data_IF_120202565562
#
_entry.id   IF_120202565562
#
_cell.length_a   1.000
_cell.length_b   1.000
_cell.length_c   1.000
_cell.angle_alpha   90.00
_cell.angle_beta   90.00
_cell.angle_gamma   90.00
#
_symmetry.space_group_name_H-M   'P 1'
#
loop_
_entity.id
_entity.type
_entity.pdbx_description
1 polymer ?
#
# COMPACT_ATOMS: atom_id res chain seq x y z
N UNK A 1 25.38 -1.77 23.07
CA UNK A 1 25.91 -1.59 21.90
C UNK A 1 27.65 -1.31 22.02
N UNK A 2 28.67 -1.86 21.60
CA UNK A 2 29.59 -1.13 22.14
C UNK A 2 30.33 0.13 21.80
N UNK A 3 30.84 0.77 22.27
CA UNK A 3 31.35 2.21 22.33
C UNK A 3 32.55 2.49 21.32
N UNK A 4 32.05 2.30 19.57
CA UNK A 4 33.54 2.63 19.03
C UNK A 4 33.80 4.25 19.54
N UNK A 5 34.84 4.06 19.55
CA UNK A 5 35.96 5.06 19.66
C UNK A 5 36.93 5.36 18.55
N UNK A 6 36.88 6.14 17.54
CA UNK A 6 37.72 6.79 17.02
C UNK A 6 36.89 7.33 15.95
N UNK A 7 37.16 8.83 15.23
CA UNK A 7 37.28 9.56 14.57
C UNK A 7 36.71 9.82 13.24
N UNK A 8 35.25 9.69 13.52
CA UNK A 8 34.06 10.99 12.47
C UNK A 8 32.73 10.39 12.56
N UNK A 9 32.15 11.57 13.24
CA UNK A 9 31.05 11.12 13.73
C UNK A 9 30.19 11.41 12.59
N UNK A 10 29.79 10.34 11.70
CA UNK A 10 28.57 10.40 10.68
C UNK A 10 27.64 11.45 10.80
N UNK A 11 27.11 12.35 10.78
CA UNK A 11 26.10 13.30 10.88
C UNK A 11 25.04 12.60 9.71
N UNK A 12 24.28 12.12 10.44
CA UNK A 12 23.30 11.17 9.37
C UNK A 12 21.77 12.15 10.17
N UNK A 13 22.47 13.50 9.31
CA UNK A 13 20.80 13.97 8.67
C UNK A 13 19.94 14.16 8.36
N UNK A 14 18.94 13.02 9.06
CA UNK A 14 17.69 12.73 7.87
C UNK A 14 16.71 14.37 7.47
N UNK A 15 17.07 14.26 6.77
CA UNK A 15 16.31 15.26 5.84
C UNK A 15 15.21 14.63 5.16
N UNK A 16 13.89 15.19 5.84
CA UNK A 16 12.63 14.43 5.12
C UNK A 16 12.34 14.79 4.18
N UNK A 17 12.95 14.44 2.81
CA UNK A 17 12.55 15.29 1.51
C UNK A 17 13.10 13.80 0.84
N UNK A 18 13.58 13.09 1.71
CA UNK A 18 14.45 11.94 0.54
C UNK A 18 14.07 10.59 0.86
N UNK A 19 13.59 9.93 0.15
CA UNK A 19 12.44 8.67 0.16
C UNK A 19 13.62 7.62 -0.77
N UNK A 20 14.72 7.76 0.00
CA UNK A 20 15.30 6.31 -0.09
C UNK A 20 15.09 4.99 0.27
N UNK A 21 14.60 4.45 -0.63
CA UNK A 21 14.20 2.79 -0.91
C UNK A 21 15.57 1.97 0.24
N UNK A 22 16.32 2.24 -0.05
CA UNK A 22 17.52 1.78 0.64
C UNK A 22 18.59 2.44 -0.05
N UNK A 23 20.04 2.00 0.90
CA UNK A 23 21.19 2.14 1.05
C UNK A 23 22.16 1.46 1.14
N UNK A 24 23.45 1.29 0.53
CA UNK A 24 24.63 0.44 1.15
C UNK A 24 25.44 0.80 1.34
N UNK A 25 26.60 0.60 2.10
CA UNK A 25 27.42 1.05 2.49
C UNK A 25 29.38 -0.35 2.04
N UNK A 26 29.76 -0.24 1.41
CA UNK A 26 30.73 -0.99 1.60
C UNK A 26 31.72 -0.58 2.31
N UNK A 27 31.82 -2.07 3.37
CA UNK A 27 33.11 -1.48 4.53
C UNK A 27 34.14 -2.37 3.77
N UNK A 28 33.99 -3.00 2.77
CA UNK A 28 35.68 -3.45 1.95
C UNK A 28 35.08 -4.31 0.74
N UNK A 29 36.02 -4.67 -0.06
CA UNK A 29 35.71 -4.77 -1.46
C UNK A 29 34.66 -5.91 -1.27
N UNK A 30 34.86 -6.84 -0.76
CA UNK A 30 34.11 -7.92 -0.43
C UNK A 30 32.97 -8.27 0.62
N UNK A 31 32.79 -6.92 1.49
CA UNK A 31 31.44 -6.68 2.60
C UNK A 31 31.11 -5.82 2.67
N UNK A 32 29.83 -5.22 1.92
CA UNK A 32 28.94 -4.61 2.13
C UNK A 32 27.29 -4.32 3.28
N UNK A 33 27.22 -3.47 3.68
CA UNK A 33 25.54 -3.43 4.94
C UNK A 33 25.04 -2.85 3.82
N UNK A 34 24.06 -3.33 3.44
CA UNK A 34 22.66 -2.95 2.96
C UNK A 34 21.46 -2.17 4.10
N UNK A 35 21.18 -1.30 3.98
CA UNK A 35 20.21 -0.78 4.47
C UNK A 35 18.65 -1.10 3.82
N UNK A 36 17.55 -1.14 4.89
CA UNK A 36 16.23 -1.52 3.93
C UNK A 36 15.01 -0.60 5.14
N UNK A 37 14.52 -0.29 4.27
CA UNK A 37 12.84 0.13 4.91
C UNK A 37 12.16 -0.76 5.43
N UNK A 38 11.71 -1.51 6.31
CA UNK A 38 10.71 -2.57 6.58
C UNK A 38 9.51 -2.31 6.65
N UNK A 39 9.36 -1.05 7.07
CA UNK A 39 7.66 -0.22 5.90
C UNK A 39 7.47 -0.91 4.74
N UNK A 40 8.27 -0.80 3.71
CA UNK A 40 8.18 -1.20 2.34
C UNK A 40 7.92 -2.79 2.00
N UNK A 41 7.45 -3.23 3.11
CA UNK A 41 6.80 -5.23 3.09
C UNK A 41 6.30 -4.92 4.23
N UNK A 42 5.79 -4.30 5.13
CA UNK A 42 4.54 -4.38 6.16
C UNK A 42 4.82 -2.92 6.20
N UNK A 43 3.85 -2.08 5.66
CA UNK A 43 3.54 -0.56 5.60
C UNK A 43 2.13 -0.42 6.82
N UNK A 44 2.56 -0.69 7.80
CA UNK A 44 2.03 -0.72 9.59
C UNK A 44 3.02 -0.32 10.53
N UNK A 45 2.03 0.06 11.41
CA UNK A 45 2.28 0.60 12.62
C UNK A 45 3.27 -0.75 13.57
N UNK A 46 4.54 -0.61 14.11
CA UNK A 46 4.93 -1.52 15.00
C UNK A 46 3.87 -2.35 16.03
N UNK A 47 2.94 -1.76 16.61
CA UNK A 47 2.03 -2.06 17.80
C UNK A 47 1.43 -2.79 17.01
N UNK A 48 1.12 -2.38 16.21
CA UNK A 48 -0.15 -3.18 15.34
C UNK A 48 0.49 -4.44 14.61
N UNK A 49 1.90 -5.00 14.38
CA UNK A 49 2.45 -6.05 13.55
C UNK A 49 2.72 -6.62 14.87
N UNK A 50 3.09 -6.12 16.38
CA UNK A 50 3.82 -7.10 16.96
C UNK A 50 2.22 -7.78 17.77
N UNK A 51 1.07 -7.15 17.47
CA UNK A 51 -0.26 -7.09 18.72
C UNK A 51 -0.36 -8.58 17.39
N UNK A 52 -0.42 -8.65 16.25
CA UNK A 52 -0.68 -9.81 14.93
C UNK A 52 0.10 -11.09 15.57
N UNK A 53 1.72 -10.60 16.18
CA UNK A 53 2.01 -12.05 16.63
C UNK A 53 1.75 -12.51 17.92
N UNK A 54 0.72 -11.78 18.86
CA UNK A 54 0.47 -12.49 20.02
C UNK A 54 -0.12 -14.12 20.08
N UNK A 55 0.07 -15.00 21.01
CA UNK A 55 0.11 -16.28 20.80
C UNK A 55 0.09 -16.62 22.32
N UNK A 56 -1.03 -17.30 22.98
CA UNK A 56 -0.64 -17.57 24.26
C UNK A 56 -0.05 -17.69 24.89
N UNK A 57 1.58 -18.64 24.44
CA UNK A 57 2.88 -18.80 24.66
C UNK A 57 3.68 -18.04 24.19
N UNK A 58 3.41 -16.85 23.29
CA UNK A 58 4.50 -15.94 22.67
C UNK A 58 5.72 -16.50 22.02
N UNK A 59 5.16 -17.76 21.27
CA UNK A 59 6.07 -18.68 20.31
C UNK A 59 7.02 -17.41 19.14
N UNK A 60 6.15 -16.31 18.70
CA UNK A 60 6.71 -15.83 17.62
C UNK A 60 7.28 -14.97 18.28
N UNK A 61 7.80 -14.59 19.04
CA UNK A 61 8.23 -13.61 19.93
C UNK A 61 10.29 -14.07 20.36
N UNK A 62 10.57 -14.58 19.26
CA UNK A 62 12.24 -15.47 19.58
C UNK A 62 12.94 -15.14 19.54
N UNK A 63 13.10 -13.59 19.03
CA UNK A 63 14.55 -12.87 19.39
C UNK A 63 14.20 -12.11 20.79
N UNK A 64 13.04 -11.89 20.99
CA UNK A 64 12.91 -11.30 22.29
C UNK A 64 12.98 -11.78 23.18
N UNK A 65 12.53 -13.29 23.60
CA UNK A 65 12.50 -14.53 24.23
C UNK A 65 14.38 -14.66 24.44
N UNK A 66 15.08 -13.97 23.78
CA UNK A 66 16.28 -14.25 23.95
C UNK A 66 17.18 -13.43 24.64
N UNK A 67 16.30 -11.95 24.89
CA UNK A 67 16.89 -11.04 25.75
C UNK A 67 16.00 -11.20 27.29
N UNK A 68 14.97 -11.26 27.23
CA UNK A 68 13.73 -11.12 28.63
C UNK A 68 13.37 -12.50 29.09
N UNK A 69 12.86 -12.72 30.15
CA UNK A 69 12.70 -13.64 31.17
C UNK A 69 11.57 -14.19 30.50
N UNK A 70 10.80 -15.28 31.41
CA UNK A 70 9.02 -15.72 30.80
C UNK A 70 8.12 -14.50 31.42
N UNK A 71 8.29 -13.99 32.39
CA UNK A 71 7.64 -13.20 33.09
C UNK A 71 7.90 -11.87 32.71
N UNK A 72 8.44 -11.51 31.94
CA UNK A 72 8.92 -10.15 31.15
C UNK A 72 7.81 -10.20 30.01
N UNK A 73 7.88 -11.18 29.38
CA UNK A 73 7.25 -11.40 27.83
C UNK A 73 5.54 -10.55 27.77
N UNK A 74 4.70 -10.16 29.09
CA UNK A 74 3.88 -9.73 28.88
C UNK A 74 3.92 -8.33 28.84
N UNK A 75 5.01 -7.74 29.13
CA UNK A 75 5.41 -6.49 29.24
C UNK A 75 5.83 -6.03 27.90
N UNK A 76 7.12 -7.03 27.47
CA UNK A 76 7.83 -6.49 26.23
C UNK A 76 7.55 -6.96 25.19
N UNK A 77 6.15 -7.62 24.50
CA UNK A 77 5.62 -8.31 23.92
C UNK A 77 4.56 -7.22 22.94
N UNK A 78 4.70 -6.11 23.46
CA UNK A 78 3.21 -4.94 23.00
C UNK A 78 4.37 -3.63 22.65
N UNK A 79 4.15 -3.12 21.90
CA UNK A 79 4.98 -1.48 21.62
C UNK A 79 4.72 -0.60 22.89
N UNK A 80 5.59 -0.25 23.39
CA UNK A 80 5.95 0.45 24.61
C UNK A 80 5.65 2.43 24.61
N UNK A 81 5.39 2.76 25.27
CA UNK A 81 5.21 4.44 25.50
C UNK A 81 6.15 5.18 25.33
N UNK A 82 6.79 6.28 24.91
CA UNK A 82 7.59 7.49 25.27
C UNK A 82 7.09 8.68 24.88
N UNK A 83 7.79 9.42 26.01
CA UNK A 83 7.37 10.92 26.05
C UNK A 83 8.62 11.89 25.30
N UNK A 84 8.26 11.19 23.63
CA UNK A 84 8.97 11.98 22.82
C UNK A 84 9.09 13.70 22.87
N UNK A 85 8.28 14.51 23.13
CA UNK A 85 8.17 15.45 22.94
C UNK A 85 9.06 16.05 23.93
N UNK A 86 8.89 15.92 25.30
CA UNK A 86 9.12 15.99 26.80
C UNK A 86 11.05 15.71 26.57
N UNK A 87 11.72 14.76 26.12
CA UNK A 87 13.14 13.79 26.09
C UNK A 87 13.65 14.91 24.88
N UNK A 88 14.00 16.49 24.94
CA UNK A 88 14.33 17.14 23.99
C UNK A 88 15.81 17.64 23.95
N UNK A 89 16.46 17.04 25.36
CA UNK A 89 17.87 16.99 25.64
C UNK A 89 18.66 16.32 26.15
N UNK A 90 20.07 15.70 26.19
CA UNK A 90 20.30 14.99 27.09
C UNK A 90 20.41 14.56 28.31
N UNK A 91 20.03 16.13 29.07
CA UNK A 91 19.92 16.37 30.45
C UNK A 91 19.32 15.67 30.95
N UNK A 92 17.60 15.62 29.95
CA UNK A 92 16.73 14.62 30.55
C UNK A 92 16.56 13.64 30.42
N UNK A 93 17.47 12.80 30.19
CA UNK A 93 17.93 11.19 30.36
C UNK A 93 18.82 11.33 31.27
N UNK A 94 18.98 12.16 32.35
CA UNK A 94 19.89 11.52 33.58
C UNK A 94 18.76 12.04 34.83
N UNK A 95 17.33 12.33 34.31
CA UNK A 95 16.46 12.53 34.85
C UNK A 95 15.60 11.28 35.34
N UNK A 96 15.51 10.77 37.55
CA UNK A 96 15.31 9.55 37.66
C UNK A 96 14.04 9.58 38.41
N UNK A 97 12.88 10.33 37.42
CA UNK A 97 11.84 10.06 37.32
C UNK A 97 11.21 9.93 36.37
N UNK A 98 9.85 8.74 36.14
CA UNK A 98 9.23 8.98 34.94
C UNK A 98 8.21 10.15 34.72
N UNK A 99 8.14 10.91 34.03
CA UNK A 99 7.47 12.08 33.23
C UNK A 99 6.42 11.84 33.29
N UNK A 100 5.53 13.25 33.78
CA UNK A 100 4.05 13.42 34.45
C UNK A 100 3.58 13.03 32.99
N UNK A 101 2.03 12.23 33.23
CA UNK A 101 0.84 11.96 31.97
C UNK A 101 1.18 12.92 31.37
N UNK A 102 1.39 13.92 31.89
CA UNK A 102 0.83 15.59 31.06
C UNK A 102 2.23 15.91 29.49
N UNK A 103 3.40 14.59 30.02
CA UNK A 103 4.67 15.20 29.55
C UNK A 103 4.78 14.52 28.37
N UNK A 104 3.62 13.41 27.90
CA UNK A 104 3.47 12.20 27.33
C UNK A 104 2.43 13.18 25.76
N UNK A 105 2.37 14.38 25.80
CA UNK A 105 1.51 15.03 24.71
C UNK A 105 2.30 15.13 23.54
N UNK A 106 1.75 14.55 22.67
CA UNK A 106 1.84 14.31 21.39
C UNK A 106 1.26 15.29 20.10
N UNK A 107 2.45 15.92 19.44
CA UNK A 107 2.06 17.20 18.66
C UNK A 107 1.63 16.69 17.42
N UNK A 108 1.90 15.56 17.29
CA UNK A 108 1.55 14.88 15.74
C UNK A 108 0.45 14.12 15.29
N UNK A 109 -0.12 13.96 16.88
CA UNK A 109 -1.60 13.46 16.68
C UNK A 109 -2.74 14.29 17.79
N UNK A 110 -2.01 15.85 18.47
CA UNK A 110 -2.84 16.20 19.07
C UNK A 110 -3.49 16.20 20.50
N UNK A 111 -3.51 15.14 20.74
CA UNK A 111 -3.69 14.38 21.95
C UNK A 111 -2.78 13.76 23.28
N UNK A 112 -3.28 13.77 24.27
CA UNK A 112 -2.75 12.93 25.32
C UNK A 112 -2.78 11.36 25.33
N UNK A 113 -1.81 11.41 26.01
CA UNK A 113 -1.72 9.86 26.29
C UNK A 113 -2.97 8.82 26.86
N UNK A 114 -3.17 7.63 26.74
CA UNK A 114 -4.27 6.96 27.06
C UNK A 114 -3.93 6.71 28.76
N UNK A 115 -5.05 6.68 29.92
CA UNK A 115 -4.44 6.01 31.10
C UNK A 115 -3.68 4.58 31.01
N UNK A 116 -4.07 4.32 30.50
CA UNK A 116 -3.87 2.13 30.19
C UNK A 116 -2.03 2.50 29.65
N UNK A 117 -1.98 3.32 29.22
CA UNK A 117 -0.72 3.51 27.98
C UNK A 117 0.30 4.13 29.47
N UNK A 118 -0.31 4.89 30.04
CA UNK A 118 0.55 5.80 31.10
C UNK A 118 1.17 4.42 32.15
N UNK A 119 -0.12 3.82 32.76
CA UNK A 119 -0.08 2.79 33.43
C UNK A 119 0.80 1.74 33.06
N UNK A 120 0.68 1.34 31.67
CA UNK A 120 1.74 0.20 31.46
C UNK A 120 3.22 0.70 31.33
N UNK A 121 3.25 1.87 31.07
CA UNK A 121 5.14 3.15 31.23
C UNK A 121 4.91 2.70 32.43
N UNK A 122 4.40 3.14 33.69
CA UNK A 122 5.19 3.10 35.34
C UNK A 122 5.10 1.29 35.60
N UNK A 123 4.20 0.57 35.18
CA UNK A 123 4.90 -0.42 35.51
C UNK A 123 5.55 -1.28 35.02
N UNK A 124 6.63 -1.16 33.31
CA UNK A 124 7.90 -1.02 32.71
C UNK A 124 8.96 -0.58 33.67
N UNK A 125 8.54 0.61 33.91
CA UNK A 125 10.03 1.41 34.89
C UNK A 125 9.93 0.49 35.83
N UNK A 126 9.30 0.69 36.94
CA UNK A 126 9.59 -0.28 37.94
C UNK A 126 9.57 -1.75 38.13
N UNK A 127 9.07 -2.37 37.07
CA UNK A 127 9.42 -3.93 36.87
C UNK A 127 10.97 -4.04 36.49
N UNK A 128 11.28 -3.22 35.53
CA UNK A 128 12.88 -3.26 35.43
C UNK A 128 13.43 -2.53 36.09
N UNK A 129 12.97 -1.80 36.88
CA UNK A 129 13.88 -1.19 38.30
C UNK A 129 15.16 0.24 37.37
N UNK A 130 14.80 0.98 36.18
CA UNK A 130 14.72 2.06 35.73
C UNK A 130 15.12 2.78 36.56
N UNK A 131 16.58 3.29 36.64
CA UNK A 131 17.00 4.49 37.85
C UNK A 131 16.93 6.03 37.23
N UNK A 132 16.86 5.82 35.63
CA UNK A 132 17.24 7.25 34.65
C UNK A 132 15.82 7.38 33.39
N UNK A 133 15.65 7.94 32.51
CA UNK A 133 14.84 8.57 32.23
C UNK A 133 16.14 7.76 30.32
N UNK A 134 17.23 7.69 30.72
CA UNK A 134 18.25 6.87 30.02
C UNK A 134 18.39 5.98 29.86
N UNK A 135 18.20 4.81 30.99
CA UNK A 135 17.81 3.34 30.81
C UNK A 135 16.38 3.00 30.60
N UNK A 136 15.22 3.79 30.71
CA UNK A 136 13.89 3.61 30.11
C UNK A 136 14.10 3.95 29.03
N UNK A 137 14.85 4.54 28.49
CA UNK A 137 15.03 4.95 26.78
C UNK A 137 15.75 3.91 26.60
N UNK A 138 16.56 3.33 26.93
CA UNK A 138 17.39 1.98 25.92
C UNK A 138 16.69 0.70 26.19
N UNK A 139 16.02 0.69 27.36
CA UNK A 139 14.87 -0.36 27.09
C UNK A 139 13.99 -0.42 26.42
N UNK A 140 13.23 0.24 26.30
CA UNK A 140 12.55 1.23 25.08
C UNK A 140 12.67 1.33 23.65
N UNK A 141 13.70 1.21 23.42
CA UNK A 141 14.76 1.12 22.24
C UNK A 141 14.59 -0.57 22.13
N UNK A 142 15.67 -0.97 22.78
CA UNK A 142 15.44 -2.75 22.61
C UNK A 142 14.20 -3.19 22.71
N UNK A 143 13.30 -2.90 23.34
CA UNK A 143 12.36 -3.75 22.71
C UNK A 143 11.49 -3.77 21.55
N UNK A 144 11.80 -2.63 21.16
CA UNK A 144 11.04 -2.41 19.19
C UNK A 144 11.97 -2.56 18.89
N UNK A 145 13.65 -2.49 18.95
CA UNK A 145 14.34 -3.12 17.34
C UNK A 145 13.81 -5.15 17.60
N UNK A 146 13.82 -5.48 18.82
CA UNK A 146 13.56 -7.20 19.38
C UNK A 146 12.33 -7.10 18.35
N UNK A 147 11.44 -6.06 19.07
CA UNK A 147 9.72 -6.47 17.99
C UNK A 147 9.87 -6.75 16.28
N UNK A 148 10.65 -5.56 16.11
CA UNK A 148 10.78 -5.19 14.45
C UNK A 148 11.32 -6.82 14.06
N UNK A 149 12.58 -7.07 15.22
CA UNK A 149 13.11 -8.36 13.92
C UNK A 149 12.06 -9.58 14.13
N UNK A 150 11.35 -9.98 15.41
CA UNK A 150 10.64 -10.76 15.16
C UNK A 150 9.63 -10.94 14.25
N UNK A 151 8.90 -9.21 14.50
CA UNK A 151 7.68 -9.42 13.06
C UNK A 151 8.48 -10.15 11.51
N UNK A 152 9.67 -9.15 11.48
CA UNK A 152 10.39 -9.72 9.94
C UNK A 152 10.61 -10.87 10.15
N UNK A 153 10.97 -11.31 10.81
CA UNK A 153 11.36 -12.75 11.14
C UNK A 153 10.28 -14.14 10.81
N UNK A 154 9.26 -13.67 11.47
CA UNK A 154 8.02 -14.28 11.13
C UNK A 154 7.82 -14.84 10.01
N UNK A 155 7.68 -13.17 8.64
CA UNK A 155 7.30 -12.45 7.44
C UNK A 155 8.60 -13.73 7.14
N UNK A 156 9.84 -13.35 7.34
CA UNK A 156 10.55 -14.64 6.61
C UNK A 156 9.90 -15.92 6.61
N UNK A 157 9.72 -16.34 7.07
CA UNK A 157 9.35 -17.73 7.74
C UNK A 157 8.46 -18.48 6.90
N UNK A 158 7.67 -17.32 6.78
CA UNK A 158 6.10 -17.45 5.95
C UNK A 158 6.47 -17.33 4.89
N UNK A 159 7.20 -16.24 4.38
CA UNK A 159 7.38 -16.56 2.83
C UNK A 159 8.51 -17.54 2.42
N UNK A 160 9.10 -17.93 3.13
CA UNK A 160 10.00 -19.25 2.40
C UNK A 160 9.32 -20.45 2.98
N UNK A 161 8.68 -20.76 3.78
CA UNK A 161 7.14 -21.62 3.30
C UNK A 161 6.50 -21.56 2.60
N UNK A 162 6.01 -20.79 2.35
CA UNK A 162 4.81 -20.23 0.72
C UNK A 162 5.32 -20.15 -0.68
N UNK A 163 6.79 -19.42 -0.60
CA UNK A 163 7.14 -19.07 -2.01
C UNK A 163 8.20 -19.46 -2.24
N UNK A 164 9.31 -20.21 -1.25
CA UNK A 164 10.55 -20.75 -1.28
C UNK A 164 11.32 -19.45 -2.01
N UNK A 165 10.59 -18.47 -1.46
CA UNK A 165 11.65 -17.11 -1.76
C UNK A 165 11.85 -16.17 -0.03
N UNK A 166 13.20 -15.93 -0.53
CA UNK A 166 13.70 -14.93 1.07
C UNK A 166 13.18 -13.62 0.79
N UNK A 167 12.52 -12.88 1.93
CA UNK A 167 11.97 -11.25 1.12
C UNK A 167 13.03 -10.21 1.62
N UNK A 168 13.89 -11.33 2.46
CA UNK A 168 15.89 -10.05 3.07
C UNK A 168 16.52 -10.23 1.52
N UNK A 169 16.38 -10.43 0.56
CA UNK A 169 17.03 -10.14 -0.64
C UNK A 169 16.38 -9.41 -1.53
N UNK A 170 15.03 -8.92 -1.17
CA UNK A 170 14.48 -7.20 -1.75
C UNK A 170 14.48 -6.09 -1.75
N UNK A 171 14.39 -5.47 -2.20
CA UNK A 171 14.05 -3.71 -1.75
C UNK A 171 12.08 -3.67 -1.46
N UNK A 172 11.54 -4.05 -1.78
CA UNK A 172 10.09 -3.70 -1.05
C UNK A 172 9.10 -5.14 -1.26
N UNK A 173 7.84 -5.00 -0.66
CA UNK A 173 7.52 -6.33 -0.97
C UNK A 173 6.72 -6.25 -2.42
N UNK A 174 6.50 -5.41 -3.13
CA UNK A 174 6.08 -5.47 -4.94
C UNK A 174 7.10 -6.48 -5.76
N UNK A 175 8.51 -5.84 -5.49
CA UNK A 175 8.82 -6.70 -6.12
C UNK A 175 9.40 -8.00 -5.66
N UNK A 176 9.80 -8.43 -4.67
CA UNK A 176 9.42 -9.67 -3.94
C UNK A 176 8.04 -10.75 -4.55
N UNK A 177 7.23 -10.26 -4.25
CA UNK A 177 5.70 -10.67 -5.31
C UNK A 177 5.96 -11.02 -6.26
N UNK A 178 6.52 -9.85 -7.12
CA UNK A 178 6.98 -10.47 -8.52
C UNK A 178 7.24 -11.53 -8.99
N UNK A 179 8.29 -11.54 -8.39
CA UNK A 179 9.56 -12.66 -8.54
C UNK A 179 8.43 -14.18 -7.66
N UNK A 180 7.74 -13.80 -6.84
CA UNK A 180 7.09 -15.35 -6.56
C UNK A 180 6.40 -15.51 -7.74
N UNK A 181 5.82 -14.42 -7.84
CA UNK A 181 4.67 -14.77 -9.55
C UNK A 181 5.23 -15.32 -11.05
N UNK A 182 6.83 -15.01 -10.66
CA UNK A 182 7.24 -15.23 -11.93
C UNK A 182 8.09 -16.56 -11.56
N UNK A 183 8.32 -17.08 -10.21
CA UNK A 183 8.95 -18.58 -10.03
C UNK A 183 7.67 -19.36 -10.04
N UNK A 184 6.39 -18.86 -9.51
CA UNK A 184 5.23 -20.05 -9.56
C UNK A 184 4.51 -20.26 -10.57
N UNK A 185 4.52 -19.19 -11.74
CA UNK A 185 3.69 -19.39 -12.99
C UNK A 185 4.86 -20.15 -13.93
N UNK A 186 6.31 -19.29 -13.82
CA UNK A 186 7.38 -19.92 -14.58
C UNK A 186 6.71 -19.61 -16.42
N UNK A 187 6.18 -18.01 -16.02
CA UNK A 187 6.27 -17.04 -17.43
C UNK A 187 7.26 -16.47 -17.69
N UNK A 188 6.86 -16.08 -19.12
CA UNK A 188 8.41 -15.58 -19.86
C UNK A 188 7.41 -14.66 -20.45
N UNK A 189 8.05 -13.13 -18.89
CA UNK A 189 7.59 -11.48 -19.68
C UNK A 189 8.18 -11.77 -20.96
N UNK A 190 8.06 -11.32 -22.32
CA UNK A 190 8.06 -9.86 -23.13
C UNK A 190 8.43 -8.57 -22.78
N UNK A 191 9.12 -7.95 -23.23
CA UNK A 191 9.62 -6.60 -22.99
C UNK A 191 9.32 -5.88 -23.66
N UNK A 192 8.36 -4.96 -23.97
CA UNK A 192 8.39 -3.88 -24.94
C UNK A 192 9.57 -3.33 -25.39
N UNK A 193 10.17 -3.35 -26.29
CA UNK A 193 11.42 -2.84 -26.97
C UNK A 193 11.38 -1.70 -27.61
N UNK A 194 10.14 -1.64 -28.42
CA UNK A 194 9.62 -0.50 -29.33
C UNK A 194 9.08 1.11 -28.74
N UNK A 195 10.49 1.96 -28.71
CA UNK A 195 9.74 3.31 -28.16
C UNK A 195 8.00 3.65 -28.35
N UNK A 196 7.80 3.33 -29.22
CA UNK A 196 6.22 4.05 -29.83
C UNK A 196 5.00 3.41 -29.13
N UNK A 197 5.67 1.94 -29.00
CA UNK A 197 4.74 0.67 -28.45
C UNK A 197 4.36 1.08 -26.83
N UNK A 198 5.93 1.33 -26.04
CA UNK A 198 5.87 1.89 -24.78
C UNK A 198 4.73 3.22 -24.58
N UNK A 199 5.44 4.05 -25.32
CA UNK A 199 4.17 5.35 -24.99
C UNK A 199 2.55 4.86 -25.21
N UNK A 200 2.30 4.32 -26.44
CA UNK A 200 1.14 4.01 -26.64
C UNK A 200 0.09 2.92 -25.62
N UNK A 201 1.23 2.38 -24.76
CA UNK A 201 0.95 1.47 -23.60
C UNK A 201 0.65 2.40 -22.49
N UNK A 202 1.39 2.91 -21.95
CA UNK A 202 1.49 4.03 -21.19
C UNK A 202 0.71 5.14 -20.79
N UNK A 203 -0.22 5.33 -21.94
CA UNK A 203 -0.96 6.58 -22.82
C UNK A 203 -2.62 5.67 -22.39
N UNK A 204 -2.36 4.44 -22.58
CA UNK A 204 -3.54 3.45 -22.20
C UNK A 204 -3.86 3.04 -21.16
N UNK A 205 -2.97 3.23 -20.00
CA UNK A 205 -2.65 2.98 -18.61
C UNK A 205 -3.92 3.96 -17.90
N UNK A 206 -5.14 3.29 -17.20
CA UNK A 206 -5.99 4.18 -16.60
C UNK A 206 -6.16 3.54 -14.68
N UNK A 207 -5.90 4.47 -13.78
CA UNK A 207 -6.06 4.04 -12.40
C UNK A 207 -7.60 3.65 -12.28
N UNK A 208 -7.91 3.39 -11.16
CA UNK A 208 -9.52 3.18 -10.47
C UNK A 208 -10.51 4.22 -10.52
N UNK A 209 -11.39 4.07 -11.24
CA UNK A 209 -12.67 4.77 -11.35
C UNK A 209 -13.47 5.33 -10.25
N UNK A 210 -12.99 6.77 -9.57
CA UNK A 210 -14.21 7.26 -8.60
C UNK A 210 -15.20 8.02 -9.32
N UNK A 211 -16.02 7.55 -8.98
CA UNK A 211 -17.55 8.26 -9.65
C UNK A 211 -18.23 8.63 -8.28
N UNK A 212 -18.91 9.61 -8.21
CA UNK A 212 -20.11 10.31 -7.54
C UNK A 212 -21.46 10.78 -8.75
N UNK A 213 -22.24 10.22 -8.79
CA UNK A 213 -23.05 10.32 -10.12
C UNK A 213 -24.37 10.88 -9.28
N UNK A 214 -24.77 10.46 -7.76
CA UNK A 214 -25.33 11.11 -7.41
C UNK A 214 -24.86 12.20 -5.79
N UNK A 215 -25.03 13.11 -5.67
CA UNK A 215 -24.34 14.09 -4.87
C UNK A 215 -24.88 13.45 -3.53
N UNK A 216 -25.99 13.40 -3.28
CA UNK A 216 -26.32 12.97 -1.38
C UNK A 216 -27.74 11.82 -1.99
N UNK A 217 -27.52 10.83 -1.19
CA UNK A 217 -28.60 9.96 -1.05
C UNK A 217 -28.95 9.97 0.37
N UNK A 218 -30.14 9.60 0.91
CA UNK A 218 -30.70 8.90 2.29
C UNK A 218 -31.62 7.35 2.12
N UNK A 219 -31.47 6.88 2.83
CA UNK A 219 -32.35 5.58 2.93
C UNK A 219 -33.40 6.22 3.87
N UNK A 220 -34.85 5.49 3.36
CA UNK A 220 -36.08 5.87 4.25
C UNK A 220 -36.59 4.76 4.60
N UNK A 221 -35.88 3.99 5.44
CA UNK A 221 -36.85 2.48 6.33
C UNK A 221 -36.44 2.65 7.80
N UNK A 222 -37.68 1.70 8.17
CA UNK A 222 -37.32 1.60 10.04
C UNK A 222 -36.18 1.28 10.92
N UNK A 223 -35.24 0.95 10.29
CA UNK A 223 -34.12 1.54 10.72
C UNK A 223 -33.11 2.65 11.11
N UNK A 224 -33.73 4.03 9.73
CA UNK A 224 -33.01 4.99 10.30
C UNK A 224 -33.66 5.83 11.27
N UNK A 225 -33.04 6.53 11.56
CA UNK A 225 -33.75 7.30 12.91
C UNK A 225 -34.71 8.61 12.72
N UNK A 226 -34.86 8.95 11.38
CA UNK A 226 -36.32 9.56 10.64
C UNK A 226 -36.68 9.19 10.09
N UNK A 227 -37.33 7.72 10.24
CA UNK A 227 -38.17 7.21 9.16
C UNK A 227 -39.16 8.02 9.24
N UNK A 228 -39.95 8.16 7.88
CA UNK A 228 -40.74 8.65 7.62
C UNK A 228 -42.02 7.63 6.88
N UNK A 229 -42.76 7.35 7.11
CA UNK A 229 -43.70 6.40 6.53
C UNK A 229 -44.75 6.61 5.73
N UNK A 230 -44.68 8.12 5.24
CA UNK A 230 -46.01 8.89 4.51
C UNK A 230 -44.62 8.61 2.77
N UNK A 231 -43.50 8.72 3.24
CA UNK A 231 -42.70 8.21 2.14
C UNK A 231 -42.20 6.93 1.68
N UNK A 232 -42.04 6.55 0.61
CA UNK A 232 -41.50 5.51 -0.34
C UNK A 232 -40.31 5.15 0.77
N UNK A 233 -40.07 3.35 0.77
CA UNK A 233 -39.44 2.92 1.66
C UNK A 233 -38.25 2.83 0.25
N UNK A 234 -36.62 2.91 0.83
CA UNK A 234 -35.88 2.84 0.50
C UNK A 234 -34.35 2.12 0.90
N UNK A 235 -33.65 1.90 0.89
CA UNK A 235 -32.39 1.40 0.99
C UNK A 235 -31.21 1.82 0.57
N UNK A 236 -29.83 1.70 1.29
CA UNK A 236 -28.56 2.16 0.50
C UNK A 236 -27.94 0.33 0.81
N UNK A 237 -27.24 -0.03 -0.56
CA UNK A 237 -26.21 -1.33 -0.44
C UNK A 237 -25.16 -1.01 -0.34
N UNK A 238 -23.93 -1.30 0.33
CA UNK A 238 -23.02 -1.08 0.12
C UNK A 238 -22.08 -2.67 -0.69
N UNK A 239 -21.70 -2.61 -1.81
CA UNK A 239 -21.04 -3.74 -2.21
C UNK A 239 -19.42 -3.22 -2.76
N UNK A 240 -19.20 -4.23 -2.40
CA UNK A 240 -17.08 -3.89 -2.42
C UNK A 240 -16.90 -5.83 -2.77
N UNK A 241 -16.02 -5.95 -4.12
CA UNK A 241 -15.48 -6.55 -4.86
C UNK A 241 -14.35 -7.11 -4.37
N UNK A 242 -14.86 -7.98 -3.72
CA UNK A 242 -13.52 -8.88 -3.08
C UNK A 242 -12.19 -9.57 -3.69
N UNK A 243 -10.76 -8.55 -3.45
CA UNK A 243 -9.99 -8.86 -4.37
C UNK A 243 -10.08 -8.26 -6.11
N UNK A 244 -10.79 -7.01 -6.40
CA UNK A 244 -10.56 -6.93 -7.67
C UNK A 244 -9.65 -7.31 -8.70
N UNK A 245 -8.57 -6.69 -8.42
CA UNK A 245 -7.02 -6.79 -9.73
C UNK A 245 -6.87 -7.97 -9.28
N UNK A 246 -7.02 -9.05 -8.21
CA UNK A 246 -6.11 -10.17 -8.01
C UNK A 246 -7.05 -11.30 -9.08
N UNK A 247 -8.57 -10.89 -9.42
CA UNK A 247 -9.32 -11.31 -10.03
C UNK A 247 -9.38 -10.84 -11.53
N UNK A 248 -8.98 -9.57 -11.91
CA UNK A 248 -8.71 -9.15 -12.93
C UNK A 248 -7.57 -10.32 -13.84
N UNK A 249 -6.35 -10.12 -12.50
CA UNK A 249 -5.12 -10.76 -13.33
C UNK A 249 -4.92 -12.26 -13.27
N UNK A 250 -6.20 -12.27 -12.57
CA UNK A 250 -6.09 -13.94 -13.38
C UNK A 250 -7.05 -14.44 -14.65
N UNK A 251 -7.54 -13.25 -15.01
CA UNK A 251 -7.89 -13.60 -16.71
C UNK A 251 -7.16 -13.66 -17.54
N UNK A 252 -6.95 -14.45 -18.56
CA UNK A 252 -5.98 -14.30 -19.79
C UNK A 252 -5.33 -12.62 -20.48
N UNK A 253 -4.60 -12.35 -20.48
CA UNK A 253 -3.32 -10.88 -20.19
C UNK A 253 -2.29 -10.90 -21.44
N UNK A 254 -2.15 -10.29 -21.63
CA UNK A 254 -1.23 -9.87 -22.57
C UNK A 254 0.18 -10.20 -21.99
N UNK A 255 0.59 -10.98 -22.37
CA UNK A 255 2.76 -11.04 -22.00
C UNK A 255 3.97 -11.40 -22.79
N UNK A 256 3.65 -10.88 -24.26
CA UNK A 256 4.36 -11.14 -25.35
C UNK A 256 3.91 -11.43 -26.43
N UNK A 257 4.43 -11.90 -27.63
CA UNK A 257 4.48 -11.14 -28.80
C UNK A 257 3.97 -9.97 -29.58
N UNK A 258 4.40 -8.95 -28.93
CA UNK A 258 4.50 -7.69 -29.63
C UNK A 258 5.05 -7.34 -30.35
N UNK A 259 3.70 -7.13 -31.66
CA UNK A 259 3.85 -6.15 -33.06
C UNK A 259 3.17 -5.30 -33.28
N UNK A 260 3.65 -4.26 -34.27
CA UNK A 260 2.25 -3.62 -34.97
C UNK A 260 1.72 -4.82 -35.93
N UNK A 261 0.64 -3.94 -36.07
CA UNK A 261 -0.72 -4.59 -37.05
C UNK A 261 -1.29 -3.35 -37.87
N UNK A 262 -1.38 -4.03 -39.06
CA UNK A 262 -2.12 -2.94 -40.13
C UNK A 262 -3.41 -2.27 -39.24
N UNK A 263 -4.19 -0.84 -39.16
CA UNK A 263 -4.47 -0.21 -38.41
C UNK A 263 -5.86 -0.43 -39.18
N UNK A 264 -7.02 -1.43 -38.53
CA UNK A 264 -7.79 -2.04 -38.98
C UNK A 264 -8.47 -2.47 -37.94
N UNK A 265 -10.28 -2.33 -38.34
CA UNK A 265 -11.00 -2.69 -37.15
C UNK A 265 -11.19 -4.43 -37.14
N UNK A 266 -11.03 -5.06 -38.94
CA UNK A 266 -11.53 -6.27 -39.25
C UNK A 266 -10.89 -7.32 -38.34
N UNK A 267 -11.51 -8.51 -38.16
CA UNK A 267 -11.20 -9.08 -37.17
C UNK A 267 -11.20 -8.95 -35.46
N UNK A 268 -11.82 -7.46 -34.99
CA UNK A 268 -12.31 -7.50 -33.63
C UNK A 268 -13.30 -8.49 -33.33
N UNK A 269 -14.44 -9.24 -34.15
CA UNK A 269 -15.33 -9.57 -33.72
C UNK A 269 -15.22 -11.08 -33.37
N UNK A 270 -14.17 -11.18 -34.04
CA UNK A 270 -13.45 -13.03 -33.82
C UNK A 270 -12.79 -13.19 -32.38
N UNK A 271 -12.31 -12.15 -32.23
CA UNK A 271 -11.44 -11.98 -30.91
C UNK A 271 -12.69 -12.29 -29.44
N UNK A 272 -12.22 -13.50 -28.36
CA UNK A 272 -12.75 -13.61 -27.42
C UNK A 272 -11.59 -13.62 -26.06
N UNK A 273 -12.67 -13.68 -24.91
CA UNK A 273 -11.89 -13.44 -23.95
C UNK A 273 -10.50 -14.42 -23.60
N UNK A 274 -10.46 -15.68 -24.24
CA UNK A 274 -9.75 -17.11 -24.39
C UNK A 274 -8.65 -17.15 -25.54
N UNK A 275 -8.71 -16.24 -26.40
CA UNK A 275 -8.27 -16.02 -27.79
C UNK A 275 -6.43 -15.83 -27.88
N UNK A 276 -6.22 -16.65 -28.19
CA UNK A 276 -4.48 -17.42 -28.12
C UNK A 276 -3.90 -15.65 -28.46
N UNK A 277 -4.35 -14.87 -29.40
CA UNK A 277 -3.91 -13.58 -29.52
C UNK A 277 -4.79 -12.26 -29.08
N UNK A 278 -4.44 -10.98 -28.27
CA UNK A 278 -5.03 -10.04 -28.23
C UNK A 278 -4.96 -8.86 -29.35
N UNK A 279 -5.84 -7.72 -28.96
CA UNK A 279 -5.12 -6.51 -29.75
C UNK A 279 -5.24 -5.54 -28.80
N UNK A 280 -4.39 -4.41 -28.88
CA UNK A 280 -4.46 -2.70 -28.39
C UNK A 280 -4.95 -1.90 -29.68
N UNK A 281 -5.74 -1.16 -29.31
CA UNK A 281 -6.36 -0.78 -30.66
C UNK A 281 -6.02 1.28 -29.71
N UNK A 282 -5.72 2.18 -31.01
CA UNK A 282 -5.66 3.49 -30.98
C UNK A 282 -6.88 3.94 -31.68
N UNK A 283 -7.86 4.74 -31.08
CA UNK A 283 -9.13 4.79 -32.47
C UNK A 283 -9.47 6.14 -32.00
N UNK A 284 -10.57 6.85 -32.83
CA UNK A 284 -11.23 7.91 -32.58
C UNK A 284 -13.02 7.31 -32.28
N UNK A 285 -13.17 7.43 -31.38
CA UNK A 285 -14.82 7.05 -30.56
C UNK A 285 -15.86 7.94 -30.70
N UNK A 286 -16.88 8.05 -31.25
CA UNK A 286 -18.28 8.78 -31.23
C UNK A 286 -18.72 8.28 -30.30
N UNK A 287 -19.21 9.13 -29.13
CA UNK A 287 -20.44 8.98 -28.39
C UNK A 287 -21.44 9.72 -28.93
N UNK A 288 -22.41 8.88 -28.80
CA UNK A 288 -23.94 9.52 -29.54
C UNK A 288 -24.79 10.01 -28.28
N UNK A 289 -25.20 10.96 -28.64
CA UNK A 289 -26.08 12.06 -27.78
C UNK A 289 -26.95 11.56 -27.28
N UNK A 290 -27.87 10.15 -28.07
CA UNK A 290 -29.19 9.75 -27.60
C UNK A 290 -29.09 8.74 -26.45
N UNK A 291 -26.98 8.13 -26.16
CA UNK A 291 -27.08 7.13 -25.53
C UNK A 291 -26.87 7.93 -23.64
N UNK A 292 -27.09 9.12 -23.87
CA UNK A 292 -27.06 10.14 -22.81
C UNK A 292 -27.53 9.53 -21.51
N UNK A 293 -28.64 9.38 -21.17
CA UNK A 293 -29.49 9.15 -20.30
C UNK A 293 -29.31 7.37 -19.64
N UNK A 294 -28.92 7.02 -20.82
CA UNK A 294 -28.48 5.71 -20.11
C UNK A 294 -27.31 5.28 -19.62
N UNK A 295 -26.06 6.12 -20.17
CA UNK A 295 -25.00 6.08 -19.76
C UNK A 295 -24.54 6.61 -18.56
N UNK A 296 -25.45 8.07 -18.09
CA UNK A 296 -25.01 9.16 -17.40
C UNK A 296 -24.91 8.49 -16.08
N UNK A 297 -24.90 7.38 -15.39
CA UNK A 297 -23.97 6.96 -14.03
C UNK A 297 -23.06 6.42 -14.30
N UNK A 298 -22.26 5.45 -15.29
CA UNK A 298 -21.36 4.95 -15.71
C UNK A 298 -21.06 4.95 -16.87
N UNK A 299 -20.84 6.30 -17.32
CA UNK A 299 -19.90 6.81 -18.93
C UNK A 299 -18.66 5.89 -19.57
N UNK A 300 -18.96 5.04 -20.84
CA UNK A 300 -17.78 3.87 -21.16
C UNK A 300 -16.58 5.15 -21.43
N UNK A 301 -15.43 4.44 -21.46
CA UNK A 301 -14.11 4.83 -22.06
C UNK A 301 -13.65 6.29 -21.25
N UNK A 302 -13.39 6.18 -19.56
CA UNK A 302 -13.01 6.97 -19.04
C UNK A 302 -11.06 7.51 -19.35
N UNK A 303 -11.31 8.31 -18.80
CA UNK A 303 -9.84 9.24 -19.48
C UNK A 303 -8.98 10.09 -18.59
N UNK A 304 -8.22 10.30 -18.64
CA UNK A 304 -7.12 11.25 -18.03
C UNK A 304 -7.10 12.34 -17.89
N UNK A 305 -8.24 13.60 -17.76
CA UNK A 305 -8.25 15.35 -18.09
C UNK A 305 -8.30 15.73 -17.10
N UNK A 306 -7.57 17.12 -16.83
CA UNK A 306 -7.85 18.59 -16.14
C UNK A 306 -9.30 18.44 -16.14
N UNK A 307 -10.47 18.50 -15.02
CA UNK A 307 -11.68 19.31 -14.87
C UNK A 307 -11.05 20.91 -14.53
N UNK A 308 -12.53 21.48 -15.18
CA UNK A 308 -12.24 23.21 -15.23
C UNK A 308 -11.79 23.90 -14.14
N UNK A 309 -12.21 23.33 -13.01
CA UNK A 309 -11.77 23.74 -11.95
C UNK A 309 -10.35 23.19 -10.98
N UNK A 310 -9.98 22.37 -11.85
CA UNK A 310 -8.81 21.64 -10.72
C UNK A 310 -7.32 21.87 -11.92
N UNK A 311 -6.64 21.63 -10.78
CA UNK A 311 -5.11 21.58 -11.62
C UNK A 311 -4.63 20.42 -11.47
N UNK A 312 -5.24 19.43 -10.97
CA UNK A 312 -4.68 17.90 -10.77
C UNK A 312 -5.54 16.80 -12.01
N UNK A 313 -4.78 16.33 -12.61
CA UNK A 313 -5.59 15.52 -13.74
C UNK A 313 -6.08 14.37 -12.99
N UNK A 314 -8.06 13.94 -13.33
CA UNK A 314 -8.36 12.77 -12.97
C UNK A 314 -8.84 12.41 -13.78
N UNK A 315 -9.37 10.83 -13.38
CA UNK A 315 -9.59 10.00 -14.79
C UNK A 315 -11.33 10.25 -14.40
N UNK A 316 -11.82 10.66 -15.64
CA UNK A 316 -13.31 11.83 -15.48
C UNK A 316 -13.83 10.29 -16.66
N UNK A 317 -15.16 9.59 -16.23
CA UNK A 317 -15.84 9.37 -17.15
C UNK A 317 -16.81 10.40 -17.73
N UNK A 318 -16.77 10.27 -18.98
CA UNK A 318 -17.49 11.47 -19.61
C UNK A 318 -18.23 11.27 -20.79
N UNK A 319 -19.39 11.52 -21.12
CA UNK A 319 -19.76 11.17 -22.53
C UNK A 319 -19.36 11.85 -24.31
N UNK A 320 -18.13 12.34 -23.81
CA UNK A 320 -17.72 13.03 -25.02
C UNK A 320 -17.14 11.95 -26.10
N UNK A 321 -17.21 12.42 -27.37
CA UNK A 321 -16.39 11.34 -27.99
C UNK A 321 -14.83 11.83 -27.47
N UNK A 322 -14.25 10.45 -27.78
CA UNK A 322 -12.69 10.37 -27.75
C UNK A 322 -12.09 10.44 -28.93
N UNK A 323 -10.95 10.76 -28.81
CA UNK A 323 -9.86 11.15 -29.78
C UNK A 323 -8.59 10.06 -29.43
N UNK A 324 -7.80 9.49 -30.34
CA UNK A 324 -6.35 8.80 -30.00
C UNK A 324 -6.47 8.16 -29.02
N UNK A 325 -7.84 7.63 -28.85
CA UNK A 325 -7.63 6.73 -27.56
C UNK A 325 -7.10 5.25 -27.46
N UNK A 326 -6.48 5.33 -26.64
CA UNK A 326 -5.88 3.55 -26.86
C UNK A 326 -6.97 2.47 -25.25
N UNK A 327 -7.16 1.84 -26.39
CA UNK A 327 -8.10 0.77 -25.63
C UNK A 327 -7.73 -0.61 -25.72
N UNK A 328 -8.03 -1.82 -24.95
CA UNK A 328 -7.65 -3.08 -25.04
C UNK A 328 -9.23 -3.95 -25.58
N UNK A 329 -9.01 -4.65 -26.63
CA UNK A 329 -10.07 -4.87 -27.61
C UNK A 329 -11.13 -5.31 -26.88
N UNK A 330 -11.16 -6.20 -25.39
CA UNK A 330 -12.27 -6.47 -24.85
C UNK A 330 -13.49 -4.86 -24.28
N UNK A 331 -12.58 -3.89 -23.78
CA UNK A 331 -13.05 -2.70 -24.00
C UNK A 331 -13.89 -2.10 -24.85
N UNK A 332 -12.89 -1.99 -25.72
CA UNK A 332 -13.64 -1.83 -27.33
C UNK A 332 -14.78 -2.32 -27.68
N UNK A 333 -14.90 -3.61 -27.75
CA UNK A 333 -16.29 -4.56 -27.92
C UNK A 333 -17.10 -4.40 -27.02
N UNK A 334 -17.10 -4.16 -25.53
CA UNK A 334 -17.92 -3.45 -24.69
C UNK A 334 -18.62 -2.37 -25.38
N UNK A 335 -17.78 -1.54 -25.64
CA UNK A 335 -18.43 -0.14 -26.03
C UNK A 335 -19.12 -0.03 -27.67
N UNK A 336 -18.60 -0.71 -28.28
CA UNK A 336 -19.45 -1.35 -29.36
C UNK A 336 -20.51 -1.71 -29.29
N UNK A 337 -20.85 -2.55 -28.37
CA UNK A 337 -21.91 -3.43 -28.09
C UNK A 337 -23.31 -2.21 -27.17
N UNK A 338 -22.69 -1.39 -26.31
CA UNK A 338 -23.02 -0.70 -25.80
C UNK A 338 -23.19 0.79 -26.73
N UNK A 339 -23.35 0.55 -28.15
CA UNK A 339 -23.85 1.75 -29.18
C UNK A 339 -22.86 3.02 -29.28
N UNK A 340 -21.29 2.71 -28.77
CA UNK A 340 -20.23 3.78 -29.12
C UNK A 340 -19.64 2.99 -30.40
N UNK A 341 -20.03 3.94 -31.49
CA UNK A 341 -18.96 4.17 -32.47
C UNK A 341 -17.64 4.22 -33.02
N UNK A 342 -16.73 3.54 -33.28
CA UNK A 342 -15.19 3.62 -33.77
C UNK A 342 -15.72 4.66 -34.94
N UNK A 343 -14.49 5.12 -35.68
CA UNK A 343 -14.90 6.06 -36.56
C UNK A 343 -13.25 6.40 -37.73
N UNK A 344 -12.53 6.13 -36.24
CA UNK A 344 -11.24 5.97 -37.40
C UNK A 344 -10.25 4.85 -36.34
N UNK A 345 -9.30 3.91 -37.07
CA UNK A 345 -8.22 3.31 -36.32
C UNK A 345 -6.65 3.99 -36.80
N UNK A 346 -6.26 4.19 -35.87
CA UNK A 346 -5.00 4.94 -36.11
C UNK A 346 -3.55 3.89 -36.38
#
# INVERSE_FOLDING_TARGET
FERFNHGRKPNFRCRRDKKFISFSKHVTNNFSIRFIDSCRFMASKLSTLADNLITPGFEKFRETAKHFSTEDMQLVTRKGVYPYEYTDSWNKLEETNLPEKSDFYSTLTESHIQQEDYDHAKTVWNHFNCQSLGEYSDLYLKIDVLLLADVFENFRDLCLTTYCLDPSFYYTAPGFSFDCMLKYTNVKLELLTEYDMLLMIEKGIRGGLTQASMRYAKANNEKTLDYDPTKPKSWLIYQDCNNLYGWAMSQYMPYGGFKWVEPKLEGLNDLNETSPIGRIYEVDVKYPKELHDQHNDLPFLPQNSIPASSKVKKLMATLHSKKNYVIHYRNLQQAIANGLIVEKVH
#
